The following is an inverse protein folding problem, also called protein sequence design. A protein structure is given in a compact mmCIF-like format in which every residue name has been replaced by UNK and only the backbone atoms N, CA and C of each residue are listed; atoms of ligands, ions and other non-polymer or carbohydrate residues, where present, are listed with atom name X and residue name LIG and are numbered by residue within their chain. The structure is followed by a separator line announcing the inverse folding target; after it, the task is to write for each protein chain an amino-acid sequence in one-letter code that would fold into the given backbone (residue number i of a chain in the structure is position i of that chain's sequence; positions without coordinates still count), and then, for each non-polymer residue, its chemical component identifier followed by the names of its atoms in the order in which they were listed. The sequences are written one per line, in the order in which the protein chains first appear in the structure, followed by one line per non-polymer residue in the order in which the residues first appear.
data_IF_922246352125
#
_entry.id   IF_922246352125
#
_cell.length_a   1.000
_cell.length_b   1.000
_cell.length_c   1.000
_cell.angle_alpha   90.00
_cell.angle_beta   90.00
_cell.angle_gamma   90.00
#
_symmetry.space_group_name_H-M   'P 1'
#
loop_
_entity.id
_entity.type
_entity.pdbx_description
1 polymer ?
#
# COMPACT_ATOMS: atom_id res chain seq x y z
N UNK A 1 -5.08 -17.90 -22.00
CA UNK A 1 -5.49 -17.27 -20.33
C UNK A 1 -5.35 -15.93 -20.26
N UNK A 2 -6.53 -15.72 -20.22
CA UNK A 2 -6.19 -13.96 -19.73
C UNK A 2 -7.06 -13.33 -18.57
N UNK A 3 -5.62 -12.77 -17.56
CA UNK A 3 -5.94 -11.84 -16.28
C UNK A 3 -6.74 -11.06 -16.61
N UNK A 4 -7.86 -10.88 -16.29
CA UNK A 4 -8.83 -9.92 -16.23
C UNK A 4 -8.17 -9.11 -14.94
N UNK A 5 -7.29 -8.15 -14.23
CA UNK A 5 -6.93 -7.32 -13.25
C UNK A 5 -8.19 -6.69 -12.89
N UNK A 6 -8.88 -6.90 -11.99
CA UNK A 6 -10.18 -5.88 -11.84
C UNK A 6 -9.40 -5.28 -10.61
N UNK A 7 -9.20 -3.76 -11.38
CA UNK A 7 -9.22 -2.60 -10.89
C UNK A 7 -10.28 -1.71 -10.27
N UNK A 8 -10.46 -2.08 -8.89
CA UNK A 8 -11.76 -1.22 -8.54
C UNK A 8 -11.31 -0.37 -7.30
N UNK A 9 -10.89 0.98 -7.78
CA UNK A 9 -10.17 1.95 -7.01
C UNK A 9 -11.15 2.70 -5.94
N UNK A 10 -10.65 2.76 -4.77
CA UNK A 10 -11.24 3.69 -3.79
C UNK A 10 -9.68 4.62 -2.98
N UNK A 11 -10.78 5.94 -2.57
CA UNK A 11 -10.04 6.97 -2.47
C UNK A 11 -8.97 6.62 -1.23
N UNK A 12 -7.75 7.36 -1.48
CA UNK A 12 -6.17 7.37 -0.43
C UNK A 12 -7.13 8.55 0.15
N UNK A 13 -6.85 8.42 1.45
CA UNK A 13 -7.17 9.34 2.52
C UNK A 13 -5.52 9.34 3.58
N UNK A 14 -5.54 10.36 3.95
CA UNK A 14 -4.25 10.49 4.81
C UNK A 14 -4.14 10.25 6.11
N UNK A 15 -3.71 9.50 6.67
CA UNK A 15 -3.49 8.73 8.02
C UNK A 15 -3.69 7.58 8.14
N UNK A 16 -4.08 6.47 7.04
CA UNK A 16 -3.61 5.24 7.38
C UNK A 16 -2.50 4.33 7.90
N UNK A 17 -2.81 3.44 8.63
CA UNK A 17 -1.29 2.40 8.09
C UNK A 17 -0.55 2.22 7.14
N UNK A 18 0.58 2.81 7.33
CA UNK A 18 1.25 2.98 6.42
C UNK A 18 1.92 1.04 5.96
N UNK A 19 1.82 0.88 4.34
CA UNK A 19 1.94 -0.15 3.54
C UNK A 19 3.32 -0.86 3.04
N UNK A 20 3.76 -1.53 2.67
CA UNK A 20 4.58 -2.05 1.54
C UNK A 20 3.94 -0.99 0.03
N UNK A 21 4.77 -0.63 -0.61
CA UNK A 21 4.49 0.03 -2.01
C UNK A 21 4.02 1.40 -1.21
N UNK A 22 3.76 2.50 0.08
CA UNK A 22 3.53 3.46 -0.22
C UNK A 22 4.67 4.23 -0.03
N UNK A 23 4.18 5.62 -0.93
CA UNK A 23 5.16 6.54 -0.86
C UNK A 23 5.01 7.19 0.66
N UNK A 24 6.60 7.96 0.83
CA UNK A 24 6.67 8.18 2.34
C UNK A 24 7.51 9.29 2.18
N UNK A 25 7.92 10.65 3.41
CA UNK A 25 8.67 11.42 2.95
C UNK A 25 9.38 10.98 4.55
N UNK A 26 10.50 11.18 4.24
CA UNK A 26 11.49 11.64 6.14
C UNK A 26 10.74 12.61 7.16
N UNK A 27 10.85 12.51 8.39
CA UNK A 27 10.42 13.89 9.29
C UNK A 27 11.96 14.26 9.89
N UNK A 28 13.02 13.36 9.78
CA UNK A 28 14.44 13.46 10.59
C UNK A 28 15.40 13.06 9.66
N UNK A 29 16.53 13.58 9.65
CA UNK A 29 17.95 12.55 8.97
C UNK A 29 17.63 11.44 8.77
N UNK A 30 18.42 10.30 8.18
CA UNK A 30 18.08 8.63 7.99
C UNK A 30 19.83 8.31 7.49
N UNK A 31 20.22 7.40 8.24
CA UNK A 31 21.41 6.84 7.80
C UNK A 31 20.85 5.89 7.14
N UNK A 32 21.28 5.37 5.83
CA UNK A 32 20.60 4.40 4.89
C UNK A 32 21.95 2.97 5.33
N UNK A 33 21.21 2.01 4.95
CA UNK A 33 22.15 0.90 5.64
C UNK A 33 23.82 0.48 4.65
N UNK A 34 23.79 1.10 3.96
CA UNK A 34 25.27 1.79 3.49
C UNK A 34 25.89 2.71 3.73
N UNK A 35 25.50 3.14 4.74
CA UNK A 35 25.74 4.35 5.46
C UNK A 35 26.23 5.58 5.37
N UNK A 36 25.00 6.15 3.90
CA UNK A 36 24.49 8.01 3.58
C UNK A 36 23.90 8.30 4.50
N UNK A 37 23.87 9.64 4.51
CA UNK A 37 22.20 10.58 4.90
C UNK A 37 21.62 11.26 4.29
N UNK A 38 20.15 10.47 4.35
CA UNK A 38 19.19 10.95 3.48
C UNK A 38 18.28 11.67 5.06
N UNK A 39 18.45 13.34 3.64
CA UNK A 39 17.91 14.61 5.00
C UNK A 39 16.83 14.51 5.25
N UNK A 40 15.95 14.96 5.97
CA UNK A 40 14.55 15.07 6.47
C UNK A 40 14.08 15.96 5.13
N UNK A 41 12.60 15.35 4.31
CA UNK A 41 12.28 15.71 3.47
C UNK A 41 12.50 15.12 2.18
N UNK A 42 13.08 14.20 2.52
CA UNK A 42 13.38 13.02 1.16
C UNK A 42 12.70 11.91 1.01
N UNK A 43 12.40 11.86 -0.20
CA UNK A 43 10.63 10.79 -0.63
C UNK A 43 11.27 9.60 -0.63
N UNK A 44 10.54 8.20 -0.67
CA UNK A 44 10.89 7.06 -1.03
C UNK A 44 10.14 5.74 -0.53
N UNK A 45 10.01 5.11 -1.13
CA UNK A 45 9.06 3.52 -1.14
C UNK A 45 8.91 2.91 0.09
N UNK A 46 8.12 2.09 0.72
CA UNK A 46 8.41 1.60 1.32
C UNK A 46 8.50 -0.43 0.68
N UNK A 47 9.42 -0.89 1.00
CA UNK A 47 9.73 -1.96 0.70
C UNK A 47 9.27 -2.81 1.46
N UNK A 48 9.40 -2.78 3.01
CA UNK A 48 9.10 -4.03 4.04
C UNK A 48 8.43 -3.39 4.94
N UNK A 49 7.54 -4.08 6.08
CA UNK A 49 7.11 -3.61 7.27
C UNK A 49 7.62 -4.50 8.43
N UNK A 50 8.14 -3.73 9.15
CA UNK A 50 8.16 -4.85 10.09
C UNK A 50 7.54 -4.60 11.79
N UNK A 51 7.70 -5.39 12.62
CA UNK A 51 7.17 -5.15 13.69
C UNK A 51 5.65 -4.65 13.91
N UNK A 52 4.81 -4.90 12.92
CA UNK A 52 3.65 -4.93 12.92
C UNK A 52 3.12 -3.60 12.75
N UNK A 53 4.41 -2.49 12.31
CA UNK A 53 4.10 -1.23 11.60
C UNK A 53 5.29 -0.15 12.50
N UNK A 54 6.03 -1.27 13.92
CA UNK A 54 7.27 -0.20 14.44
C UNK A 54 8.38 -0.03 13.57
N UNK A 55 8.77 0.10 12.77
CA UNK A 55 9.52 0.27 11.64
C UNK A 55 9.46 0.06 10.13
N UNK A 56 9.73 0.48 8.96
CA UNK A 56 9.57 0.68 7.87
C UNK A 56 11.00 0.38 7.12
N UNK A 57 11.12 -0.41 6.07
CA UNK A 57 12.31 -0.48 5.11
C UNK A 57 12.02 0.88 3.80
N UNK A 58 12.54 1.59 3.84
CA UNK A 58 12.43 2.47 2.36
C UNK A 58 13.40 2.49 1.48
N UNK A 59 12.89 2.58 0.22
CA UNK A 59 14.07 2.46 -0.97
C UNK A 59 13.92 3.91 -1.69
N UNK A 60 15.05 4.73 -1.53
CA UNK A 60 15.42 5.85 -2.04
C UNK A 60 15.38 5.95 -3.24
N UNK A 61 14.96 6.72 -4.60
CA UNK A 61 15.97 7.17 -5.72
C UNK A 61 17.20 7.40 -6.03
N UNK A 62 17.32 8.40 -5.05
CA UNK A 62 18.89 8.92 -5.50
C UNK A 62 19.51 8.65 -3.53
N UNK A 63 20.60 8.18 -3.22
CA UNK A 63 21.31 7.61 -4.76
C UNK A 63 20.92 6.44 -4.59
N UNK A 64 20.61 5.86 -5.78
CA UNK A 64 20.11 4.90 -6.59
C UNK A 64 20.00 3.71 -5.60
N UNK A 65 19.02 2.81 -5.05
CA UNK A 65 19.08 1.56 -4.27
C UNK A 65 19.37 1.93 -3.05
N UNK A 66 19.63 2.92 -2.45
CA UNK A 66 19.71 3.24 -0.90
C UNK A 66 18.30 2.60 -0.23
N UNK A 67 18.72 2.23 0.74
CA UNK A 67 17.91 1.39 1.40
C UNK A 67 17.84 1.70 2.72
N UNK A 68 17.18 1.75 4.06
CA UNK A 68 16.90 2.59 5.00
C UNK A 68 16.05 1.78 5.85
N UNK A 69 16.63 1.16 7.13
CA UNK A 69 15.33 0.68 8.35
C UNK A 69 15.16 2.10 8.94
N UNK A 70 13.72 2.85 8.63
CA UNK A 70 13.84 3.71 9.44
C UNK A 70 12.16 3.62 10.75
N UNK A 71 12.14 4.07 11.82
CA UNK A 71 11.12 4.04 12.92
C UNK A 71 10.49 4.72 12.36
N UNK A 72 8.89 4.41 12.69
CA UNK A 72 7.48 5.15 12.25
C UNK A 72 7.07 6.38 12.80
N UNK A 73 7.92 6.67 13.72
CA UNK A 73 7.55 8.36 14.03
C UNK A 73 8.61 8.75 13.57
N UNK A 74 9.54 8.60 12.44
CA UNK A 74 10.39 9.40 11.57
C UNK A 74 9.88 9.38 10.70
N UNK A 75 8.49 9.17 9.64
CA UNK A 75 8.25 8.78 8.36
C UNK A 75 6.81 9.55 8.52
N UNK A 76 5.71 9.93 7.47
CA UNK A 76 4.67 10.28 7.06
C UNK A 76 4.60 9.58 5.96
N UNK A 77 3.38 9.13 5.30
CA UNK A 77 2.85 8.78 4.46
C UNK A 77 2.41 9.98 3.47
N UNK A 78 3.05 10.12 1.87
CA UNK A 78 2.55 11.14 1.34
C UNK A 78 1.83 10.56 -0.12
N UNK A 79 1.73 9.23 -0.23
CA UNK A 79 1.50 8.50 -1.61
C UNK A 79 0.87 6.81 -1.06
N UNK A 80 1.25 5.94 -1.96
CA UNK A 80 0.20 5.40 -2.04
C UNK A 80 -0.24 3.87 -1.17
N UNK A 81 -1.32 3.62 -0.70
CA UNK A 81 -1.30 1.94 0.08
C UNK A 81 -2.84 1.81 -0.84
N UNK A 82 -2.81 0.85 -1.66
CA UNK A 82 -3.80 0.27 -2.27
C UNK A 82 -4.39 -1.31 -1.29
N UNK A 83 -4.94 -1.43 -0.40
CA UNK A 83 -5.80 -2.73 -0.06
C UNK A 83 -7.22 -2.88 0.43
N UNK A 84 -8.24 -3.80 0.69
CA UNK A 84 -7.44 -5.56 0.80
C UNK A 84 -9.42 -5.77 -0.05
N UNK A 85 -8.97 -6.60 -1.00
CA UNK A 85 -10.77 -7.67 -0.93
C UNK A 85 -10.96 -8.37 0.42
N UNK A 86 -12.33 -7.77 0.63
CA UNK A 86 -13.13 -8.97 1.75
C UNK A 86 -14.01 -8.95 1.37
N UNK A 87 -15.06 -10.07 1.43
CA UNK A 87 -15.83 -10.58 1.16
C UNK A 87 -16.57 -10.48 0.23
N UNK A 88 -17.96 -11.44 -0.49
CA UNK A 88 -18.25 -12.62 -0.27
C UNK A 88 -18.66 -13.71 -1.62
N UNK A 89 -18.27 -14.15 -2.48
CA UNK A 89 -19.35 -15.30 -3.31
C UNK A 89 -20.24 -16.30 -2.83
N UNK A 90 -21.32 -15.04 -2.04
CA UNK A 90 -22.63 -15.75 -1.87
C UNK A 90 -23.39 -16.83 -3.32
N UNK A 91 -23.23 -17.89 -3.11
CA UNK A 91 -23.65 -18.88 -4.36
C UNK A 91 -25.57 -18.73 -4.23
N UNK A 92 -25.41 -18.79 -5.58
CA UNK A 92 -26.86 -18.06 -5.99
C UNK A 92 -28.31 -18.77 -5.29
N UNK A 93 -28.83 -17.73 -4.94
CA UNK A 93 -30.17 -17.83 -4.70
C UNK A 93 -31.29 -17.30 -5.11
N UNK A 94 -32.25 -18.15 -5.77
CA UNK A 94 -33.65 -17.23 -6.28
C UNK A 94 -33.34 -16.41 -7.36
N UNK A 95 -34.54 -16.95 -8.42
CA UNK A 95 -36.05 -17.17 -8.41
C UNK A 95 -36.37 -17.73 -9.58
N UNK A 96 -36.83 -18.67 -9.61
CA UNK A 96 -38.32 -19.64 -10.37
C UNK A 96 -39.05 -18.77 -10.84
N UNK A 97 -39.18 -18.40 -11.78
CA UNK A 97 -40.47 -17.33 -12.61
C UNK A 97 -40.76 -18.34 -13.63
N UNK A 98 -42.07 -18.53 -13.37
CA UNK A 98 -43.34 -18.95 -14.11
C UNK A 98 -43.72 -18.59 -15.42
N UNK A 99 -43.25 -18.74 -16.88
CA UNK A 99 -43.42 -18.18 -17.88
C UNK A 99 -44.65 -17.95 -17.71
N UNK A 100 -45.02 -16.55 -18.00
CA UNK A 100 -46.76 -16.46 -18.87
C UNK A 100 -47.45 -17.58 -19.90
N UNK A 101 -48.52 -18.08 -19.80
CA UNK A 101 -49.13 -18.86 -21.04
C UNK A 101 -49.28 -17.76 -22.13
N UNK A 102 -48.88 -18.56 -23.13
CA UNK A 102 -49.08 -17.24 -24.25
C UNK A 102 -50.29 -18.06 -24.85
N UNK A 103 -51.16 -17.02 -25.49
CA UNK A 103 -52.78 -17.66 -25.92
C UNK A 103 -52.60 -17.69 -27.40
#
# INVERSE_FOLDING_TARGET
MSVEAVYLLRKDQPGGAIRELDDVRLLSDVVTDDGDIMSAGSEGTVVAVWGLGEAYEVEFPEPMGALATVEAARIERIGRSVPRSTAAVRGPRGEDRPLPAER
#
